data_IF_772539738929
#
_entry.id   IF_772539738929
#
_cell.length_a   1.000
_cell.length_b   1.000
_cell.length_c   1.000
_cell.angle_alpha   90.00
_cell.angle_beta   90.00
_cell.angle_gamma   90.00
#
_symmetry.space_group_name_H-M   'P 1'
#
loop_
_entity.id
_entity.type
_entity.pdbx_description
1 polymer ?
#
# COMPACT_ATOMS: atom_id res chain seq x y z
N UNK A 1 -17.44 16.53 -11.93
CA UNK A 1 -15.69 16.90 -12.23
C UNK A 1 -15.36 15.63 -12.79
N UNK A 2 -14.93 15.21 -13.98
CA UNK A 2 -14.69 14.32 -14.56
C UNK A 2 -13.07 13.94 -13.41
N UNK A 3 -13.21 12.59 -12.40
CA UNK A 3 -12.09 12.19 -12.00
C UNK A 3 -11.30 12.12 -13.18
N UNK A 4 -9.77 12.95 -12.48
CA UNK A 4 -8.52 12.71 -13.76
C UNK A 4 -7.63 11.50 -13.74
N UNK A 5 -7.84 11.03 -15.07
CA UNK A 5 -6.94 9.79 -15.39
C UNK A 5 -5.91 9.77 -14.60
N UNK A 6 -5.61 8.21 -13.68
CA UNK A 6 -4.14 8.33 -13.42
C UNK A 6 -3.32 7.94 -14.36
N UNK A 7 -2.32 8.76 -14.21
CA UNK A 7 -1.11 8.37 -15.26
C UNK A 7 -0.21 7.48 -14.56
N UNK A 8 0.11 6.25 -14.72
CA UNK A 8 1.13 5.38 -13.60
C UNK A 8 2.35 5.55 -14.29
N UNK A 9 3.15 6.47 -13.70
CA UNK A 9 4.80 6.94 -14.16
C UNK A 9 5.55 6.48 -13.55
N UNK A 10 5.67 6.00 -11.85
CA UNK A 10 6.27 5.08 -11.03
C UNK A 10 6.33 3.46 -11.54
N UNK A 11 7.23 2.89 -11.13
CA UNK A 11 7.46 1.67 -11.33
C UNK A 11 6.20 0.91 -10.35
N UNK A 12 5.56 0.06 -11.02
CA UNK A 12 4.33 -0.66 -10.39
C UNK A 12 4.45 -1.97 -10.29
N UNK A 13 4.11 -2.79 -8.81
CA UNK A 13 4.28 -3.91 -8.54
C UNK A 13 2.95 -4.24 -7.89
N UNK A 14 2.43 -5.27 -8.32
CA UNK A 14 1.35 -6.47 -7.63
C UNK A 14 2.08 -6.83 -6.66
N UNK A 15 1.79 -6.67 -5.01
CA UNK A 15 1.91 -7.71 -4.06
C UNK A 15 0.77 -8.07 -2.91
N UNK A 16 1.03 -9.09 -1.96
CA UNK A 16 -0.32 -9.64 -1.33
C UNK A 16 0.61 -9.63 0.27
N UNK A 17 -0.32 -9.66 1.40
CA UNK A 17 0.26 -10.37 2.93
C UNK A 17 -0.31 -11.36 2.69
N UNK A 18 0.32 -12.66 2.81
CA UNK A 18 -0.21 -14.04 2.63
C UNK A 18 0.62 -14.49 4.63
N UNK A 19 -0.09 -15.84 4.93
CA UNK A 19 0.26 -16.03 6.24
C UNK A 19 -1.00 -16.74 6.61
N UNK A 20 -0.64 -17.71 7.97
CA UNK A 20 -1.76 -17.86 9.02
C UNK A 20 -2.51 -17.81 10.12
N UNK A 21 -3.69 -17.67 10.36
CA UNK A 21 -4.22 -16.60 11.38
C UNK A 21 -3.84 -16.09 12.03
N UNK A 22 -3.77 -14.52 12.51
CA UNK A 22 -3.28 -14.05 13.87
C UNK A 22 -2.11 -13.71 13.55
N UNK A 23 -1.11 -13.77 12.66
CA UNK A 23 0.12 -13.42 12.27
C UNK A 23 0.16 -11.87 11.83
N UNK A 24 -1.36 -11.26 12.37
CA UNK A 24 -0.35 -9.54 11.90
C UNK A 24 -0.66 -9.30 10.87
N UNK A 25 -1.22 -10.19 9.58
CA UNK A 25 -1.47 -9.60 8.02
C UNK A 25 -1.81 -8.42 8.10
N UNK A 26 -2.89 -7.80 8.44
CA UNK A 26 -3.89 -6.99 8.17
C UNK A 26 -3.01 -5.46 9.33
N UNK A 27 -2.70 -6.16 10.35
CA UNK A 27 -2.08 -4.86 11.07
C UNK A 27 -0.29 -4.70 10.49
N UNK A 28 0.22 -5.53 9.76
CA UNK A 28 1.36 -5.26 8.81
C UNK A 28 1.14 -4.41 7.35
N UNK A 29 -0.10 -4.28 6.87
CA UNK A 29 -0.52 -3.92 5.64
C UNK A 29 -0.73 -2.06 6.33
N UNK A 30 -1.48 -2.52 7.35
CA UNK A 30 -1.51 -0.73 8.10
C UNK A 30 -0.41 -0.11 8.35
N UNK A 31 0.79 -0.82 8.74
CA UNK A 31 1.67 -0.31 9.47
C UNK A 31 2.74 0.22 8.07
N UNK A 32 2.62 -0.23 6.92
CA UNK A 32 3.82 -0.39 5.94
C UNK A 32 2.89 1.27 5.12
N UNK A 33 1.38 1.28 5.17
CA UNK A 33 0.78 2.41 4.72
C UNK A 33 1.14 3.50 5.39
N UNK A 34 0.91 3.81 7.16
CA UNK A 34 1.50 4.17 7.81
C UNK A 34 2.91 5.18 7.49
N UNK A 35 3.37 4.05 7.57
CA UNK A 35 5.04 4.47 7.63
C UNK A 35 5.63 5.12 5.98
N UNK A 36 4.93 4.72 5.06
CA UNK A 36 5.29 5.40 4.20
C UNK A 36 4.44 7.03 4.01
N UNK A 37 3.30 6.84 4.20
CA UNK A 37 2.54 8.06 4.69
C UNK A 37 3.60 9.41 5.78
N UNK A 38 3.95 9.12 6.77
CA UNK A 38 4.83 9.68 7.34
C UNK A 38 6.18 10.30 6.76
N UNK A 39 6.62 9.17 5.54
CA UNK A 39 7.61 9.29 5.77
C UNK A 39 7.60 10.54 3.76
N UNK A 40 6.90 10.38 3.19
CA UNK A 40 6.36 10.96 2.37
C UNK A 40 6.78 10.03 1.13
N UNK A 41 6.67 9.31 1.56
CA UNK A 41 6.82 8.11 0.16
C UNK A 41 5.57 7.09 -0.32
N UNK A 42 3.97 7.71 0.07
CA UNK A 42 3.05 7.37 -0.44
C UNK A 42 2.43 7.87 -1.47
#
# INVERSE_FOLDING_TARGET
MAKQKFERTKPHINIGTIGHVDHGKTTLTAAITKVLSLRGAA
#
